data_IF_001120921510
#
_entry.id   IF_001120921510
#
_cell.length_a   1.000
_cell.length_b   1.000
_cell.length_c   1.000
_cell.angle_alpha   90.00
_cell.angle_beta   90.00
_cell.angle_gamma   90.00
#
_symmetry.space_group_name_H-M   'P 1'
#
loop_
_entity.id
_entity.type
_entity.pdbx_description
1 polymer ?
#
# COMPACT_ATOMS: atom_id res chain seq x y z
N UNK A 1 -7.43 3.08 8.00
CA UNK A 1 -6.21 2.68 6.64
C UNK A 1 -6.37 3.33 5.84
N UNK A 2 -5.21 3.67 5.03
CA UNK A 2 -5.62 3.97 3.54
C UNK A 2 -5.45 3.15 2.75
N UNK A 3 -5.97 2.86 1.71
CA UNK A 3 -6.40 2.28 0.52
C UNK A 3 -5.89 2.29 -0.90
N UNK A 4 -4.94 1.46 -0.91
CA UNK A 4 -4.35 1.29 -2.64
C UNK A 4 -4.22 -0.11 -3.16
N UNK A 5 -4.52 0.25 -4.95
CA UNK A 5 -4.69 -0.75 -5.67
C UNK A 5 -3.49 -0.43 -6.73
N UNK A 6 -3.13 -1.81 -6.94
CA UNK A 6 -2.00 -1.88 -8.37
C UNK A 6 -2.73 -1.40 -9.56
N UNK A 7 -2.12 -0.45 -10.20
CA UNK A 7 -2.53 0.49 -11.63
C UNK A 7 -2.28 -0.98 -12.80
N UNK A 8 -1.05 -0.91 -12.60
CA UNK A 8 -0.48 -2.58 -13.41
C UNK A 8 0.32 -3.46 -12.63
N UNK A 9 0.59 -4.66 -12.95
CA UNK A 9 1.07 -5.89 -12.41
C UNK A 9 2.35 -5.74 -11.90
N UNK A 10 2.52 -5.85 -10.45
CA UNK A 10 3.99 -5.86 -9.58
C UNK A 10 4.10 -6.71 -9.10
N UNK A 11 5.87 -6.95 -8.95
CA UNK A 11 6.41 -8.45 -8.64
C UNK A 11 5.35 -9.45 -9.18
N UNK A 12 5.07 -10.28 -8.06
CA UNK A 12 3.66 -11.23 -7.90
C UNK A 12 2.69 -10.90 -8.33
N UNK A 13 1.96 -9.78 -8.29
CA UNK A 13 0.66 -9.42 -7.99
C UNK A 13 -0.09 -9.10 -9.44
N UNK A 14 -1.28 -9.36 -9.31
CA UNK A 14 -2.20 -9.03 -10.86
C UNK A 14 -2.34 -7.57 -10.34
N UNK A 15 -2.56 -6.50 -11.38
CA UNK A 15 -3.30 -5.32 -11.81
C UNK A 15 -4.61 -5.30 -11.11
N UNK A 16 -5.08 -4.33 -9.99
CA UNK A 16 -6.15 -4.08 -9.33
C UNK A 16 -6.18 -5.13 -7.96
N UNK A 17 -5.04 -5.61 -7.59
CA UNK A 17 -4.84 -6.18 -5.78
C UNK A 17 -5.11 -4.98 -4.89
N UNK A 18 -5.77 -5.20 -4.08
CA UNK A 18 -5.61 -4.26 -3.33
C UNK A 18 -4.57 -4.58 -1.84
N UNK A 19 -4.63 -3.02 -1.39
CA UNK A 19 -3.55 -3.07 -0.54
C UNK A 19 -3.86 -1.91 0.54
N UNK A 20 -3.31 -2.29 2.10
CA UNK A 20 -3.79 -1.16 2.54
C UNK A 20 -1.82 -0.91 3.06
N UNK A 21 -1.78 0.73 2.90
CA UNK A 21 -0.54 1.12 3.62
C UNK A 21 -0.84 1.26 5.40
N UNK A 22 -0.20 0.42 6.00
CA UNK A 22 0.49 0.26 7.06
C UNK A 22 1.75 0.74 8.00
N UNK A 23 2.59 1.47 7.21
CA UNK A 23 3.44 2.07 7.70
C UNK A 23 4.40 3.60 6.64
N UNK A 24 4.94 4.29 6.58
CA UNK A 24 4.97 4.75 5.96
C UNK A 24 6.46 5.76 6.45
N UNK A 25 7.47 5.54 5.84
CA UNK A 25 8.81 6.18 6.76
C UNK A 25 9.93 7.02 5.81
N UNK A 26 10.89 8.10 6.44
CA UNK A 26 11.53 8.90 5.61
C UNK A 26 12.74 8.98 6.65
N UNK A 27 14.21 8.49 5.84
CA UNK A 27 15.13 8.52 6.80
C UNK A 27 16.22 9.23 5.44
N UNK A 28 17.20 10.61 5.89
CA UNK A 28 18.09 11.42 4.81
C UNK A 28 17.65 10.88 3.71
N UNK A 29 16.01 11.72 3.19
CA UNK A 29 15.19 11.80 1.63
C UNK A 29 14.93 10.32 0.96
N UNK A 30 15.37 9.12 1.99
CA UNK A 30 14.72 7.95 1.26
C UNK A 30 13.04 7.92 2.07
N UNK A 31 12.51 7.92 0.79
CA UNK A 31 10.90 7.71 1.30
C UNK A 31 10.58 5.44 1.75
N UNK A 32 10.28 5.26 2.19
CA UNK A 32 9.53 3.83 2.13
C UNK A 32 8.25 3.77 2.18
N UNK A 33 7.59 2.86 1.72
CA UNK A 33 6.09 2.18 2.05
C UNK A 33 6.02 0.79 2.51
N UNK A 34 4.62 0.80 3.57
CA UNK A 34 4.74 -0.74 3.52
C UNK A 34 3.36 -0.59 3.39
N UNK A 35 3.06 -2.14 2.58
CA UNK A 35 1.55 -2.20 2.40
C UNK A 35 1.56 -3.75 2.81
N UNK A 36 -0.06 -3.87 3.39
CA UNK A 36 -0.36 -5.34 3.61
C UNK A 36 -1.76 -5.47 2.25
N UNK A 37 -1.80 -6.83 2.27
CA UNK A 37 -2.74 -7.26 1.35
C UNK A 37 -4.25 -7.32 2.65
N UNK A 38 -5.41 -7.33 1.61
CA UNK A 38 -6.77 -7.41 2.29
C UNK A 38 -6.75 -8.46 3.02
N UNK A 39 -6.38 -9.50 2.66
CA UNK A 39 -6.52 -10.73 3.22
C UNK A 39 -5.34 -10.84 4.47
N UNK A 40 -4.74 -9.93 4.61
CA UNK A 40 -3.48 -9.62 5.60
C UNK A 40 -2.28 -11.22 6.46
N UNK A 41 -2.23 -11.58 4.68
CA UNK A 41 -1.21 -12.63 4.59
C UNK A 41 0.24 -11.82 4.08
N UNK A 42 0.11 -11.04 3.15
CA UNK A 42 1.46 -10.65 2.66
C UNK A 42 1.55 -9.05 2.84
N UNK A 43 2.60 -9.08 2.94
CA UNK A 43 3.52 -7.86 3.64
C UNK A 43 4.48 -7.43 2.39
N UNK A 44 4.40 -6.36 1.87
CA UNK A 44 5.60 -5.71 0.71
C UNK A 44 5.96 -4.43 1.31
N UNK A 45 7.15 -4.22 1.18
CA UNK A 45 7.83 -2.46 1.30
C UNK A 45 8.19 -2.27 -0.63
N UNK A 46 8.12 -0.99 -0.74
CA UNK A 46 8.13 -0.30 -1.61
C UNK A 46 9.06 1.37 -1.40
N UNK A 47 10.07 1.37 -2.34
CA UNK A 47 10.26 2.67 -2.25
C UNK A 47 9.46 3.65 -2.77
N UNK A 48 9.53 5.09 -3.19
CA UNK A 48 8.69 6.26 -3.44
C UNK A 48 8.55 5.91 -5.30
N UNK A 49 9.54 5.32 -5.74
CA UNK A 49 9.23 5.49 -7.02
C UNK A 49 8.29 4.53 -7.66
N UNK A 50 8.70 3.21 -6.89
CA UNK A 50 7.68 1.81 -7.07
C UNK A 50 6.46 2.25 -6.63
N UNK A 51 6.34 3.22 -5.33
CA UNK A 51 4.72 3.72 -4.97
C UNK A 51 4.11 4.40 -5.82
N UNK A 52 4.78 5.42 -6.21
CA UNK A 52 3.80 6.11 -7.64
C UNK A 52 3.69 5.74 -8.90
N UNK A 53 4.68 4.86 -9.24
CA UNK A 53 4.63 3.93 -10.33
C UNK A 53 3.59 3.37 -11.06
N UNK A 54 3.31 2.18 -9.66
CA UNK A 54 2.19 1.00 -9.45
C UNK A 54 0.86 1.10 -8.73
N UNK A 55 0.79 2.46 -7.93
CA UNK A 55 -0.04 2.45 -6.58
C UNK A 55 -1.16 3.62 -7.12
N UNK A 56 -2.21 3.11 -6.39
CA UNK A 56 -3.23 4.49 -6.75
C UNK A 56 -4.05 5.06 -5.51
N UNK A 57 -4.28 5.44 -4.76
CA UNK A 57 -4.84 5.95 -3.80
C UNK A 57 -6.54 5.35 -4.08
N UNK A 58 -7.33 4.61 -3.24
CA UNK A 58 -8.76 4.53 -3.47
C UNK A 58 -9.70 5.23 -2.64
N UNK A 59 -9.20 5.65 -1.27
CA UNK A 59 -9.56 6.10 -0.34
C UNK A 59 -9.30 5.39 1.50
N UNK A 60 -9.65 5.99 2.32
CA UNK A 60 -9.67 5.81 3.39
C UNK A 60 -10.70 5.14 4.29
N UNK A 61 -10.44 3.46 4.57
CA UNK A 61 -10.81 2.81 5.86
C UNK A 61 -11.53 3.50 6.39
N UNK A 62 -12.54 3.65 7.02
CA UNK A 62 -12.79 4.76 8.14
C UNK A 62 -13.32 3.32 9.58
N UNK A 63 -12.00 3.36 10.55
CA UNK A 63 -11.92 2.48 11.34
C UNK A 63 -13.56 2.85 12.14
N UNK A 64 -14.29 1.77 12.16
CA UNK A 64 -15.38 1.92 12.94
C UNK A 64 -15.05 1.58 14.18
N UNK A 65 -14.89 2.50 15.17
CA UNK A 65 -14.54 2.17 16.35
C UNK A 65 -15.75 1.10 16.88
N UNK A 66 -15.06 -0.08 17.30
CA UNK A 66 -16.02 -1.12 17.91
C UNK A 66 -16.07 -0.50 19.35
N UNK A 67 -17.62 0.23 19.80
CA UNK A 67 -17.85 1.28 21.02
C UNK A 67 -17.39 2.18 21.52
#
# INVERSE_FOLDING_TARGET
MKIYKLKKPFRNYKRGTHFYLIAESEFIGVKEFVFRTKDLVSRISVNEKEFLDYFVLLGHEKRVDPF
#
